data_IF_884548656938
#
_entry.id   IF_884548656938
#
_cell.length_a   1.000
_cell.length_b   1.000
_cell.length_c   1.000
_cell.angle_alpha   90.00
_cell.angle_beta   90.00
_cell.angle_gamma   90.00
#
_symmetry.space_group_name_H-M   'P 1'
#
loop_
_entity.id
_entity.type
_entity.pdbx_description
1 polymer ?
#
# COMPACT_ATOMS: atom_id res chain seq x y z
N UNK A 1 -11.95 -2.03 -8.38
CA UNK A 1 -10.61 -1.61 -7.12
C UNK A 1 -11.13 -3.06 -6.32
N UNK A 2 -10.28 -3.77 -6.17
CA UNK A 2 -10.50 -4.68 -4.95
C UNK A 2 -9.13 -5.06 -4.35
N UNK A 3 -8.99 -4.73 -3.30
CA UNK A 3 -7.22 -4.37 -2.65
C UNK A 3 -7.21 -6.65 -2.38
N UNK A 4 -6.61 -7.15 -2.84
CA UNK A 4 -6.01 -8.58 -2.36
C UNK A 4 -5.11 -8.77 -1.29
N UNK A 5 -4.03 -7.92 -1.57
CA UNK A 5 -3.01 -8.51 -0.19
C UNK A 5 -2.49 -7.01 0.21
N UNK A 6 -2.40 -6.92 1.76
CA UNK A 6 -1.19 -6.10 2.37
C UNK A 6 -0.41 -6.41 2.94
N UNK A 7 0.97 -5.68 2.73
CA UNK A 7 1.95 -5.84 3.38
C UNK A 7 2.59 -4.39 4.24
N UNK A 8 2.21 -4.39 5.55
CA UNK A 8 2.19 -3.74 6.75
C UNK A 8 3.70 -3.83 7.41
N UNK A 9 4.36 -2.64 7.85
CA UNK A 9 5.84 -2.53 8.25
C UNK A 9 5.39 -1.86 9.79
N UNK A 10 4.17 -1.01 9.59
CA UNK A 10 3.50 -0.85 11.09
C UNK A 10 2.98 -2.19 11.94
N UNK A 11 3.09 -2.03 13.28
CA UNK A 11 2.33 -3.42 14.37
C UNK A 11 1.04 -2.98 14.31
N UNK A 12 0.59 -3.69 14.20
CA UNK A 12 -1.25 -4.07 14.05
C UNK A 12 -1.48 -3.49 14.82
N UNK A 13 -0.84 -2.93 16.27
CA UNK A 13 -1.76 -1.94 16.88
C UNK A 13 -1.51 -1.10 16.69
N UNK A 14 -0.60 -0.42 16.31
CA UNK A 14 -0.32 1.18 15.65
C UNK A 14 -1.60 1.07 14.51
N UNK A 15 -1.72 0.52 13.17
CA UNK A 15 -2.45 0.52 12.62
C UNK A 15 -3.04 -0.84 11.32
N UNK A 16 -4.22 -1.01 11.85
CA UNK A 16 -4.95 -2.84 11.25
C UNK A 16 -4.62 -2.50 9.72
N UNK A 17 -4.96 -3.89 9.31
CA UNK A 17 -4.81 -4.18 8.03
C UNK A 17 -6.17 -3.30 7.51
N UNK A 18 -7.39 -3.15 8.22
CA UNK A 18 -8.63 -3.17 7.60
C UNK A 18 -8.52 -1.37 7.55
N UNK A 19 -7.36 -0.72 8.15
CA UNK A 19 -7.74 0.76 8.30
C UNK A 19 -6.93 0.97 7.02
N UNK A 20 -5.39 0.35 6.69
CA UNK A 20 -4.99 0.38 5.82
C UNK A 20 -5.63 0.22 4.23
N UNK A 21 -6.43 -0.69 4.30
CA UNK A 21 -7.31 -1.10 3.27
C UNK A 21 -8.29 0.15 2.92
N UNK A 22 -9.20 0.44 4.09
CA UNK A 22 -10.07 1.66 3.89
C UNK A 22 -9.32 2.65 3.06
N UNK A 23 -8.38 3.45 3.75
CA UNK A 23 -7.41 4.49 3.19
C UNK A 23 -7.16 3.85 1.58
N UNK A 24 -6.69 2.93 0.94
CA UNK A 24 -6.42 2.86 -0.46
C UNK A 24 -7.84 2.82 -1.04
N UNK A 25 -8.90 2.12 -0.58
CA UNK A 25 -10.39 2.44 -1.38
C UNK A 25 -10.84 3.81 -1.54
N UNK A 26 -10.67 4.35 -0.25
CA UNK A 26 -11.04 6.06 -0.46
C UNK A 26 -10.13 7.17 -1.31
N UNK A 27 -8.86 6.20 -1.59
CA UNK A 27 -8.09 6.85 -2.26
C UNK A 27 -8.53 6.60 -3.24
N UNK A 28 -8.65 5.43 -4.21
CA UNK A 28 -9.41 5.18 -5.39
C UNK A 28 -10.52 6.01 -5.45
N UNK A 29 -11.81 6.44 -4.48
CA UNK A 29 -13.21 6.99 -4.39
C UNK A 29 -12.53 8.33 -4.74
N UNK A 30 -11.30 8.84 -4.63
CA UNK A 30 -11.25 10.35 -4.61
C UNK A 30 -11.87 11.25 -3.00
N UNK A 31 -11.79 10.25 -2.11
CA UNK A 31 -12.60 10.41 -0.99
C UNK A 31 -11.74 10.64 -0.08
N UNK A 32 -10.29 10.52 0.26
CA UNK A 32 -9.08 10.02 0.94
C UNK A 32 -9.31 11.58 1.80
N UNK A 33 -9.25 12.06 2.88
CA UNK A 33 -8.34 13.78 2.85
C UNK A 33 -7.62 13.17 4.60
N UNK A 34 -6.77 12.26 4.80
CA UNK A 34 -5.88 11.78 6.01
C UNK A 34 -4.81 12.25 5.57
N UNK A 35 -3.67 11.75 6.78
CA UNK A 35 -2.31 12.42 7.09
C UNK A 35 -1.47 11.33 5.83
N UNK A 36 -2.04 10.12 5.41
CA UNK A 36 -1.23 9.51 4.71
C UNK A 36 -0.95 9.84 3.25
N UNK A 37 0.10 9.26 2.57
CA UNK A 37 -0.14 9.91 1.41
C UNK A 37 -0.07 7.95 0.60
N UNK A 38 -1.09 8.07 -0.35
CA UNK A 38 -0.80 6.70 -1.64
C UNK A 38 -0.80 7.18 -2.62
N UNK A 39 0.22 6.14 -2.97
CA UNK A 39 1.27 5.79 -4.11
C UNK A 39 1.25 5.30 -4.75
N UNK A 40 0.46 5.37 -6.26
CA UNK A 40 0.48 4.17 -7.13
C UNK A 40 2.10 4.26 -7.71
N UNK A 41 2.62 4.78 -7.79
CA UNK A 41 4.37 4.28 -8.25
C UNK A 41 5.14 4.44 -6.65
N UNK A 42 6.48 3.70 -6.64
CA UNK A 42 6.84 3.42 -5.80
C UNK A 42 8.40 4.25 -5.48
N UNK A 43 8.16 5.21 -4.59
CA UNK A 43 9.40 5.84 -3.88
C UNK A 43 10.73 5.06 -5.09
N UNK A 44 11.90 6.01 -5.00
CA UNK A 44 13.09 5.56 -5.53
C UNK A 44 14.13 4.88 -4.04
N UNK A 45 13.47 5.06 -3.27
CA UNK A 45 14.01 5.14 -1.82
C UNK A 45 13.73 3.86 -1.15
N UNK A 46 13.24 2.75 -1.80
CA UNK A 46 12.57 1.57 -1.19
C UNK A 46 13.43 0.82 -0.69
N UNK A 47 13.59 0.07 0.66
CA UNK A 47 14.21 -1.30 1.26
C UNK A 47 13.82 -2.05 0.04
N UNK A 48 15.12 -3.48 0.12
CA UNK A 48 14.76 -4.57 -0.71
C UNK A 48 14.17 -5.75 -0.63
N UNK A 49 13.15 -5.60 0.71
CA UNK A 49 12.47 -6.30 0.95
C UNK A 49 10.87 -6.00 0.15
N UNK A 50 11.18 -4.85 0.37
CA UNK A 50 9.49 -4.29 -0.59
C UNK A 50 9.33 -4.40 -2.34
N UNK A 51 11.01 -4.46 -2.34
CA UNK A 51 11.08 -4.79 -3.98
C UNK A 51 10.36 -5.84 -4.05
N UNK A 52 10.80 -6.77 -3.33
CA UNK A 52 10.77 -8.33 -3.02
C UNK A 52 8.83 -8.47 -3.74
N UNK A 53 8.69 -7.83 -2.15
CA UNK A 53 7.34 -8.58 -1.98
C UNK A 53 6.37 -7.51 -3.82
N UNK A 54 6.60 -6.30 -3.91
CA UNK A 54 6.03 -6.13 -5.06
C UNK A 54 6.26 -6.84 -6.42
N UNK A 55 7.51 -7.50 -6.24
CA UNK A 55 7.89 -8.44 -7.63
C UNK A 55 6.77 -9.68 -7.44
N UNK A 56 6.70 -10.40 -6.59
CA UNK A 56 5.81 -11.14 -6.11
C UNK A 56 4.14 -11.20 -6.56
N UNK A 57 3.90 -9.98 -6.52
CA UNK A 57 2.80 -9.13 -6.28
C UNK A 57 2.20 -9.26 -7.93
N UNK A 58 2.96 -8.83 -8.55
CA UNK A 58 3.47 -8.29 -10.03
C UNK A 58 3.27 -9.86 -10.80
N UNK A 59 4.06 -10.76 -10.68
CA UNK A 59 4.58 -12.12 -10.86
C UNK A 59 3.05 -12.64 -10.84
N UNK A 60 2.06 -12.26 -9.88
CA UNK A 60 0.66 -12.76 -9.49
C UNK A 60 -0.18 -12.13 -10.38
N UNK A 61 0.06 -11.24 -11.32
CA UNK A 61 -0.36 -10.41 -12.32
C UNK A 61 -1.35 -9.48 -11.19
N UNK A 62 -0.75 -8.69 -10.34
CA UNK A 62 -1.67 -7.99 -9.51
C UNK A 62 -1.08 -6.44 -9.79
N UNK A 63 -1.80 -5.66 -9.99
CA UNK A 63 -1.22 -3.84 -9.73
C UNK A 63 -0.64 -3.95 -7.88
N UNK A 64 0.40 -3.14 -8.27
CA UNK A 64 1.15 -2.39 -6.37
C UNK A 64 0.67 -1.26 -6.43
N UNK A 65 0.33 -0.90 -4.81
CA UNK A 65 0.14 0.41 -4.54
C UNK A 65 0.38 1.04 -3.61
N UNK A 66 1.14 1.92 -3.14
CA UNK A 66 1.90 1.77 -1.21
C UNK A 66 1.46 2.88 -0.70
N UNK A 67 1.36 3.04 0.68
CA UNK A 67 0.70 4.52 1.86
C UNK A 67 2.02 4.52 2.45
N UNK A 68 2.22 5.87 2.58
CA UNK A 68 3.25 6.52 2.99
C UNK A 68 2.95 7.53 3.98
N UNK A 69 3.80 7.43 5.07
CA UNK A 69 3.58 8.23 6.37
C UNK A 69 5.21 9.18 6.13
N UNK A 70 5.47 10.38 6.42
CA UNK A 70 6.41 11.06 5.92
C UNK A 70 7.27 10.92 5.05
N UNK A 71 6.78 10.45 3.78
CA UNK A 71 7.82 10.20 2.98
C UNK A 71 8.20 8.19 3.03
N UNK A 72 8.21 7.93 4.12
CA UNK A 72 8.39 6.21 4.40
C UNK A 72 6.93 5.61 4.53
N UNK A 73 7.35 4.61 3.27
CA UNK A 73 6.43 3.63 3.11
C UNK A 73 6.34 2.76 3.98
N UNK A 74 4.69 2.33 4.97
CA UNK A 74 4.49 1.87 6.12
C UNK A 74 3.47 0.53 5.56
N UNK A 75 3.18 0.75 4.05
CA UNK A 75 2.28 -0.74 3.66
C UNK A 75 2.50 -0.45 2.49
N UNK A 76 2.13 -1.51 1.64
CA UNK A 76 2.16 -2.08 -0.18
C UNK A 76 0.74 -2.61 0.09
N UNK A 77 0.21 -2.65 -1.09
CA UNK A 77 -1.44 -2.87 -1.05
C UNK A 77 -1.49 -3.50 -2.26
N UNK A 78 -1.61 -4.72 -3.01
CA UNK A 78 -1.92 -5.78 -3.78
C UNK A 78 -2.99 -5.56 -4.31
N UNK A 79 -3.34 -5.28 -5.60
CA UNK A 79 -4.94 -4.82 -5.87
C UNK A 79 -5.28 -5.75 -7.22
N UNK A 80 -6.52 -5.81 -7.65
CA UNK A 80 -6.88 -6.41 -9.01
C UNK A 80 -7.98 -4.83 -9.15
N UNK A 81 -8.16 -4.52 -10.32
CA UNK A 81 -9.15 -3.61 -11.27
C UNK A 81 -10.91 -4.61 -11.09
#
# INVERSE_FOLDING_TARGET
>A
MKVSDIFSWLPAKEMGLEQLKQIFEEYYTGTYKGEYIVSLEMPCNIENDLLNCRADLMKEGKKVGCILKDNIVIALIGYKE
#
